data_IF_134307911372
#
_entry.id   IF_134307911372
#
_cell.length_a   1.000
_cell.length_b   1.000
_cell.length_c   1.000
_cell.angle_alpha   90.00
_cell.angle_beta   90.00
_cell.angle_gamma   90.00
#
_symmetry.space_group_name_H-M   'P 1'
#
loop_
_entity.id
_entity.type
_entity.pdbx_description
1 polymer ?
#
# COMPACT_ATOMS: atom_id res chain seq x y z
N UNK A 1 -29.47 -17.56 0.23
CA UNK A 1 -29.19 -18.50 0.30
C UNK A 1 -29.01 -18.76 1.58
N UNK A 2 -28.23 -18.07 2.81
CA UNK A 2 -27.90 -17.72 4.35
C UNK A 2 -29.34 -17.71 4.86
N UNK A 3 -29.85 -16.81 4.34
CA UNK A 3 -31.20 -16.80 5.25
C UNK A 3 -32.36 -17.59 5.20
N UNK A 4 -32.49 -18.14 3.76
CA UNK A 4 -33.03 -19.18 3.25
C UNK A 4 -32.94 -20.66 4.22
N UNK A 5 -31.34 -20.88 4.48
CA UNK A 5 -31.17 -22.04 5.05
C UNK A 5 -31.06 -21.71 6.62
N UNK A 6 -30.55 -20.62 7.36
CA UNK A 6 -30.55 -20.50 8.53
C UNK A 6 -31.66 -19.40 9.40
N UNK A 7 -32.32 -18.94 8.32
CA UNK A 7 -33.34 -18.11 8.90
C UNK A 7 -32.95 -16.53 8.82
N UNK A 8 -31.49 -16.31 9.01
CA UNK A 8 -30.87 -15.02 9.50
C UNK A 8 -29.67 -14.63 8.55
N UNK A 9 -28.76 -13.32 8.49
CA UNK A 9 -27.49 -13.30 8.00
C UNK A 9 -26.84 -12.29 9.37
N UNK A 10 -26.02 -13.13 10.21
CA UNK A 10 -25.31 -12.40 11.43
C UNK A 10 -24.33 -11.78 11.29
N UNK A 11 -23.00 -12.06 9.89
CA UNK A 11 -21.79 -11.82 10.08
C UNK A 11 -21.45 -12.23 8.24
N UNK A 12 -20.90 -11.13 7.63
CA UNK A 12 -20.66 -11.51 5.89
C UNK A 12 -19.69 -11.21 5.84
N UNK A 13 -19.07 -12.14 5.76
CA UNK A 13 -17.19 -12.08 5.41
C UNK A 13 -16.76 -11.84 3.91
N UNK A 14 -16.41 -10.45 3.03
CA UNK A 14 -15.49 -10.22 1.70
C UNK A 14 -14.57 -10.98 1.42
N UNK A 15 -14.00 -12.12 1.68
CA UNK A 15 -12.53 -12.59 2.12
C UNK A 15 -11.89 -12.90 0.37
N UNK A 16 -12.97 -13.42 -0.56
CA UNK A 16 -12.41 -13.67 -2.01
C UNK A 16 -11.27 -12.65 -2.46
N UNK A 17 -10.48 -12.91 -3.17
CA UNK A 17 -9.59 -12.11 -4.08
C UNK A 17 -8.45 -13.32 -4.55
N UNK A 18 -8.48 -12.40 -5.65
CA UNK A 18 -7.06 -12.97 -6.72
C UNK A 18 -5.65 -12.05 -6.48
N UNK A 19 -4.70 -12.40 -6.97
CA UNK A 19 -3.29 -11.32 -6.97
C UNK A 19 -3.24 -10.88 -8.89
N UNK A 20 -4.14 -12.20 -9.53
CA UNK A 20 -3.90 -11.68 -11.04
C UNK A 20 -2.48 -12.17 -11.65
N UNK A 21 -1.89 -12.11 -12.66
CA UNK A 21 -0.45 -12.31 -13.31
C UNK A 21 0.53 -11.68 -12.05
N UNK A 22 1.43 -12.19 -12.09
CA UNK A 22 2.62 -11.80 -11.32
C UNK A 22 3.29 -9.91 -12.32
N UNK A 23 2.91 -9.45 -12.62
CA UNK A 23 2.99 -8.49 -13.70
C UNK A 23 3.27 -7.48 -12.21
N UNK A 24 4.52 -6.83 -11.98
CA UNK A 24 4.93 -6.02 -11.39
C UNK A 24 5.35 -4.60 -12.33
N UNK A 25 5.61 -4.48 -13.33
CA UNK A 25 6.35 -3.79 -14.30
C UNK A 25 4.85 -3.29 -14.74
N UNK A 26 5.08 -1.70 -15.27
CA UNK A 26 3.73 -0.78 -16.07
C UNK A 26 4.01 -1.03 -17.31
N UNK A 27 4.95 -1.32 -17.70
CA UNK A 27 5.04 -2.09 -19.27
C UNK A 27 4.36 -3.54 -19.62
N UNK A 28 4.45 -4.18 -18.67
CA UNK A 28 3.99 -5.48 -18.82
C UNK A 28 2.38 -5.51 -18.39
N UNK A 29 1.42 -4.55 -17.64
CA UNK A 29 0.28 -4.69 -17.04
C UNK A 29 -0.49 -5.23 -18.24
N UNK A 30 -1.58 -5.85 -18.05
CA UNK A 30 -2.24 -6.51 -19.41
C UNK A 30 -3.65 -5.69 -18.89
N UNK A 31 -4.59 -5.10 -19.76
CA UNK A 31 -5.54 -4.72 -19.60
C UNK A 31 -6.71 -5.65 -19.26
N UNK A 32 -6.61 -6.94 -19.50
CA UNK A 32 -7.83 -7.73 -19.34
C UNK A 32 -6.96 -8.43 -17.99
N UNK A 33 -5.74 -8.26 -17.14
CA UNK A 33 -5.99 -9.30 -16.41
C UNK A 33 -5.86 -8.01 -15.28
N UNK A 34 -5.90 -6.99 -15.21
CA UNK A 34 -6.35 -5.58 -14.51
C UNK A 34 -8.09 -5.46 -14.05
N UNK A 35 -8.35 -5.53 -15.24
CA UNK A 35 -10.15 -5.80 -15.26
C UNK A 35 -10.59 -7.09 -14.73
N UNK A 36 -9.78 -8.14 -14.63
CA UNK A 36 -10.27 -9.05 -13.83
C UNK A 36 -9.92 -9.16 -12.54
N UNK A 37 -8.79 -9.02 -12.11
CA UNK A 37 -8.46 -8.70 -10.86
C UNK A 37 -9.41 -7.49 -9.96
N UNK A 38 -10.04 -6.24 -10.83
CA UNK A 38 -11.03 -5.80 -10.20
C UNK A 38 -12.05 -5.94 -10.26
N UNK A 39 -12.29 -6.62 -11.09
CA UNK A 39 -13.48 -7.50 -10.94
C UNK A 39 -14.16 -8.76 -9.89
N UNK A 40 -13.06 -9.46 -9.65
CA UNK A 40 -12.93 -9.96 -8.58
C UNK A 40 -13.12 -9.95 -7.19
N UNK A 41 -11.97 -8.58 -7.01
CA UNK A 41 -11.56 -8.08 -5.45
C UNK A 41 -12.78 -6.87 -5.09
N UNK A 42 -13.45 -6.68 -5.85
CA UNK A 42 -13.57 -5.47 -5.60
C UNK A 42 -15.49 -5.83 -6.16
N UNK A 43 -15.60 -5.54 -7.51
CA UNK A 43 -17.04 -6.42 -7.53
C UNK A 43 -17.87 -7.43 -6.69
N UNK A 44 -17.14 -8.90 -6.30
CA UNK A 44 -17.89 -9.28 -5.86
C UNK A 44 -18.05 -8.88 -4.17
N UNK A 45 -16.94 -7.95 -3.94
CA UNK A 45 -17.06 -7.73 -2.11
C UNK A 45 -18.19 -6.30 -2.36
N UNK A 46 -18.36 -5.47 -3.48
CA UNK A 46 -19.34 -4.89 -3.40
C UNK A 46 -20.85 -5.35 -3.30
N UNK A 47 -20.81 -6.53 -4.63
CA UNK A 47 -22.05 -7.47 -4.50
C UNK A 47 -22.74 -7.58 -3.33
N UNK A 48 -21.30 -8.85 -2.52
CA UNK A 48 -21.94 -9.41 -1.46
C UNK A 48 -21.91 -8.27 -0.09
N UNK A 49 -21.61 -7.28 -0.14
CA UNK A 49 -22.25 -6.29 1.01
C UNK A 49 -23.72 -5.65 0.60
N UNK A 50 -23.85 -5.19 -1.07
CA UNK A 50 -25.17 -4.81 -1.26
C UNK A 50 -26.14 -5.82 -0.71
N UNK A 51 -26.08 -7.35 -0.91
CA UNK A 51 -27.01 -8.17 -0.45
C UNK A 51 -26.86 -8.47 0.98
N UNK A 52 -25.96 -8.47 1.24
CA UNK A 52 -26.01 -8.64 2.92
C UNK A 52 -26.68 -7.48 3.63
N UNK A 53 -26.44 -5.78 3.37
CA UNK A 53 -26.70 -5.02 3.97
C UNK A 53 -28.52 -5.16 3.79
N UNK A 54 -29.09 -5.53 2.83
CA UNK A 54 -30.80 -5.68 2.38
C UNK A 54 -31.39 -6.40 3.51
N UNK A 55 -30.53 -7.18 4.30
CA UNK A 55 -30.92 -8.13 5.44
C UNK A 55 -30.78 -7.83 6.55
N UNK A 56 -29.82 -7.32 6.49
CA UNK A 56 -29.07 -6.42 8.00
C UNK A 56 -29.44 -5.52 8.28
N UNK A 57 -30.15 -3.96 7.26
CA UNK A 57 -30.91 -3.19 7.57
C UNK A 57 -32.01 -3.20 8.15
N UNK A 58 -33.40 -3.83 7.87
CA UNK A 58 -34.30 -4.41 8.57
C UNK A 58 -33.99 -5.14 9.84
N UNK A 59 -33.12 -5.56 10.25
CA UNK A 59 -32.89 -6.89 11.61
C UNK A 59 -32.20 -5.19 12.31
N UNK A 60 -31.56 -4.63 12.39
CA UNK A 60 -30.63 -3.31 12.59
C UNK A 60 -29.62 -3.67 13.37
N UNK A 61 -28.90 -4.78 12.84
CA UNK A 61 -27.54 -5.57 13.63
C UNK A 61 -26.81 -6.26 12.38
N UNK A 62 -25.60 -6.68 12.34
CA UNK A 62 -24.52 -7.25 11.33
C UNK A 62 -23.37 -6.92 11.57
N UNK A 63 -22.36 -7.74 11.13
CA UNK A 63 -21.06 -7.33 10.91
C UNK A 63 -20.74 -7.52 9.59
N UNK A 64 -19.91 -7.24 8.73
CA UNK A 64 -19.48 -7.09 7.25
C UNK A 64 -18.19 -6.75 7.61
N UNK A 65 -17.06 -8.04 7.17
CA UNK A 65 -15.88 -8.65 6.88
C UNK A 65 -15.23 -7.91 5.85
N UNK A 66 -14.23 -7.53 5.24
CA UNK A 66 -13.45 -6.92 3.88
C UNK A 66 -11.74 -7.88 4.58
N UNK A 67 -10.99 -9.13 3.43
CA UNK A 67 -10.16 -9.23 3.39
C UNK A 67 -9.18 -8.06 2.79
N UNK A 68 -8.58 -6.95 2.82
CA UNK A 68 -7.54 -5.92 2.46
C UNK A 68 -6.00 -6.54 2.37
N UNK A 69 -5.63 -5.90 2.44
CA UNK A 69 -4.18 -6.49 2.57
C UNK A 69 -2.52 -4.87 2.82
N UNK A 70 -1.88 -5.89 3.74
CA UNK A 70 -0.97 -4.74 4.04
C UNK A 70 -0.64 -3.82 2.44
N UNK A 71 -0.69 -4.87 1.38
CA UNK A 71 -0.39 -3.65 -0.12
C UNK A 71 -1.72 -2.76 0.17
N UNK A 72 -2.50 -2.37 0.88
CA UNK A 72 -3.86 -0.96 0.89
C UNK A 72 -2.72 0.27 1.49
N UNK A 73 -1.61 -0.43 2.58
CA UNK A 73 -1.12 1.25 3.39
C UNK A 73 0.33 0.97 2.78
N UNK A 74 1.19 0.17 2.11
CA UNK A 74 2.51 0.25 2.03
C UNK A 74 2.56 -0.15 0.43
N UNK A 75 3.45 0.59 -0.33
CA UNK A 75 4.33 0.44 -2.01
C UNK A 75 5.02 -1.08 -1.72
N UNK A 76 4.71 -1.49 -2.43
CA UNK A 76 6.23 -2.48 -2.43
C UNK A 76 6.07 -3.17 -3.76
N UNK A 77 6.76 -4.08 -4.54
CA UNK A 77 7.05 -4.86 -5.56
C UNK A 77 5.88 -5.87 -6.05
N UNK A 78 4.80 -5.42 -5.97
CA UNK A 78 3.67 -6.25 -6.25
C UNK A 78 2.87 -5.19 -7.53
N UNK A 79 1.75 -6.55 -7.67
CA UNK A 79 0.89 -6.54 -9.00
C UNK A 79 -0.14 -5.04 -9.07
N UNK A 80 0.61 -4.06 -10.07
CA UNK A 80 -0.36 -3.11 -10.03
C UNK A 80 -1.93 -3.03 -9.39
N UNK A 81 -2.54 -4.02 -10.35
CA UNK A 81 -3.78 -4.26 -10.33
C UNK A 81 -4.23 -4.86 -8.69
N UNK A 82 -3.44 -5.69 -8.05
CA UNK A 82 -3.71 -6.16 -6.81
C UNK A 82 -3.79 -5.11 -6.11
N UNK A 83 -2.76 -4.14 -5.97
CA UNK A 83 -2.36 -2.95 -5.06
C UNK A 83 -3.28 -1.83 -5.23
N UNK A 84 -3.94 -1.97 -6.10
CA UNK A 84 -5.00 -0.20 -6.44
C UNK A 84 -6.43 -1.02 -6.28
N UNK A 85 -6.70 -3.08 -6.16
CA UNK A 85 -7.89 -3.62 -5.81
C UNK A 85 -8.18 -3.10 -4.21
N UNK A 86 -6.29 -3.51 -3.78
CA UNK A 86 -6.88 -3.82 -2.21
C UNK A 86 -6.89 -2.35 -1.66
N UNK A 87 -6.66 -1.23 -2.16
CA UNK A 87 -6.67 -0.02 -1.94
C UNK A 87 -8.12 0.55 -2.01
N UNK A 88 -8.92 0.06 -3.22
CA UNK A 88 -10.33 0.35 -3.29
C UNK A 88 -11.22 -0.76 -2.53
N UNK A 89 -10.89 -1.79 -2.20
CA UNK A 89 -11.73 -2.01 -0.52
C UNK A 89 -11.81 -1.12 0.55
N UNK A 90 -10.36 -0.91 0.54
CA UNK A 90 -10.54 -0.02 1.50
C UNK A 90 -11.17 1.07 1.96
N UNK A 91 -11.45 1.87 0.42
CA UNK A 91 -11.68 2.94 0.50
C UNK A 91 -13.34 2.69 0.50
N UNK A 92 -13.88 1.23 -0.19
CA UNK A 92 -15.30 0.92 -0.09
C UNK A 92 -15.80 0.87 1.23
N UNK A 93 -15.22 -0.14 1.81
CA UNK A 93 -16.05 -0.13 3.33
C UNK A 93 -15.34 0.93 4.27
N UNK A 94 -14.58 1.67 3.94
CA UNK A 94 -14.79 3.03 4.87
C UNK A 94 -16.41 3.58 4.72
N UNK A 95 -16.67 4.19 3.54
CA UNK A 95 -17.72 5.00 3.11
C UNK A 95 -18.75 4.13 3.44
N UNK A 96 -18.55 2.48 3.35
CA UNK A 96 -19.35 1.58 3.61
C UNK A 96 -20.29 1.56 5.39
N UNK A 97 -19.22 1.75 6.43
CA UNK A 97 -18.96 1.91 7.86
C UNK A 97 -19.87 3.09 8.39
N UNK A 98 -19.31 4.63 7.54
CA UNK A 98 -20.26 5.43 7.91
C UNK A 98 -22.00 5.51 7.55
N UNK A 99 -22.12 4.95 6.17
CA UNK A 99 -23.51 4.77 6.14
C UNK A 99 -24.14 3.67 6.83
N UNK A 100 -23.98 2.31 7.08
CA UNK A 100 -24.54 1.40 7.71
C UNK A 100 -24.18 1.29 9.01
N UNK A 101 -23.54 1.99 9.50
CA UNK A 101 -23.39 2.72 11.07
C UNK A 101 -24.92 2.88 12.05
N UNK A 102 -25.38 3.61 11.25
CA UNK A 102 -26.77 4.26 11.35
C UNK A 102 -27.94 3.30 12.07
N UNK A 103 -27.39 1.91 10.98
CA UNK A 103 -28.48 0.74 11.26
C UNK A 103 -27.71 -0.47 12.41
N UNK A 104 -26.83 -0.14 13.02
CA UNK A 104 -26.58 -1.24 13.89
C UNK A 104 -25.43 -1.86 13.20
N UNK A 105 -24.93 -2.09 12.15
CA UNK A 105 -23.98 -2.49 11.32
C UNK A 105 -22.90 -2.15 11.27
N UNK A 106 -21.31 -3.05 11.70
CA UNK A 106 -20.40 -3.11 11.64
C UNK A 106 -19.55 -2.97 10.38
N UNK A 107 -18.53 -2.46 9.92
CA UNK A 107 -17.92 -2.61 8.66
C UNK A 107 -16.71 -2.67 8.92
N UNK A 108 -15.88 -3.62 9.25
CA UNK A 108 -14.54 -3.75 9.68
C UNK A 108 -13.56 -4.53 8.40
N UNK A 109 -12.42 -4.42 8.25
CA UNK A 109 -11.14 -5.11 7.61
C UNK A 109 -10.02 -6.01 8.60
N UNK A 110 -9.49 -7.01 7.53
CA UNK A 110 -8.58 -7.66 8.38
C UNK A 110 -7.51 -7.26 7.15
N UNK A 111 -6.18 -7.12 7.54
CA UNK A 111 -5.35 -6.81 6.69
C UNK A 111 -4.10 -7.42 6.63
N UNK A 112 -4.29 -9.04 6.18
CA UNK A 112 -2.77 -9.60 6.46
C UNK A 112 -1.72 -9.26 5.64
N UNK A 113 -0.53 -9.60 6.39
CA UNK A 113 0.72 -9.30 5.46
C UNK A 113 0.80 -11.05 4.89
N UNK A 114 2.15 -10.82 4.64
CA UNK A 114 2.40 -12.03 3.52
C UNK A 114 2.34 -13.62 4.59
N UNK A 115 1.17 -14.32 4.34
CA UNK A 115 0.95 -15.48 4.75
C UNK A 115 0.96 -16.34 3.53
N UNK A 116 1.79 -17.61 4.28
CA UNK A 116 1.58 -18.76 3.42
C UNK A 116 0.93 -19.71 2.93
N UNK A 117 -0.03 -18.93 2.04
CA UNK A 117 -1.82 -19.53 1.39
C UNK A 117 -1.08 -19.97 0.09
N UNK A 118 -2.10 -20.79 -0.68
CA UNK A 118 -2.52 -21.22 -2.27
C UNK A 118 -1.82 -19.96 -3.00
N UNK A 119 -2.49 -18.30 -2.71
CA UNK A 119 -2.50 -17.42 -3.44
C UNK A 119 -0.91 -16.79 -3.41
N UNK A 120 -0.48 -16.95 -1.99
CA UNK A 120 0.52 -16.44 -2.31
C UNK A 120 1.53 -17.04 -2.44
N UNK A 121 1.96 -18.80 -2.73
CA UNK A 121 2.69 -19.65 -3.16
C UNK A 121 2.54 -20.03 -4.43
N UNK A 122 1.76 -19.73 -5.08
CA UNK A 122 1.13 -19.74 -6.44
C UNK A 122 2.01 -18.41 -7.18
N UNK A 123 1.83 -17.45 -6.57
CA UNK A 123 2.21 -16.02 -6.76
C UNK A 123 3.84 -16.13 -6.91
N UNK A 124 4.46 -17.17 -5.85
CA UNK A 124 5.70 -16.93 -5.73
C UNK A 124 6.76 -18.07 -6.83
N UNK A 125 5.63 -18.73 -7.87
CA UNK A 125 6.26 -19.71 -8.24
C UNK A 125 6.02 -21.54 -7.92
N UNK A 126 4.91 -21.13 -7.36
CA UNK A 126 4.72 -22.58 -6.89
C UNK A 126 5.83 -23.10 -5.41
N UNK A 127 6.04 -21.79 -4.93
CA UNK A 127 7.01 -22.19 -3.47
C UNK A 127 6.64 -23.02 -2.81
N UNK A 128 7.23 -23.52 -2.00
CA UNK A 128 7.10 -24.74 -1.11
C UNK A 128 6.19 -23.68 -0.10
N UNK A 129 5.23 -23.99 0.73
CA UNK A 129 4.72 -23.62 1.79
C UNK A 129 6.03 -22.99 3.27
N UNK A 130 6.80 -23.91 3.43
CA UNK A 130 7.45 -23.83 4.77
C UNK A 130 8.65 -22.66 4.09
N UNK A 131 9.47 -23.10 3.25
CA UNK A 131 10.11 -21.70 2.62
C UNK A 131 9.45 -20.19 2.40
N UNK A 132 8.59 -20.68 2.13
CA UNK A 132 7.51 -18.63 2.88
C UNK A 132 7.21 -18.51 3.65
N UNK A 133 7.07 -19.31 4.67
CA UNK A 133 6.85 -18.83 5.67
C UNK A 133 8.42 -18.37 6.94
N UNK A 134 9.54 -19.22 6.18
CA UNK A 134 10.79 -19.06 6.65
C UNK A 134 11.56 -17.77 6.28
N UNK A 135 10.56 -17.42 4.62
CA UNK A 135 11.05 -16.16 4.23
C UNK A 135 10.72 -14.92 5.16
N UNK A 136 9.35 -15.12 5.71
CA UNK A 136 8.53 -14.40 6.02
C UNK A 136 8.78 -13.76 7.55
N UNK A 137 8.73 -14.93 8.14
CA UNK A 137 9.46 -14.71 9.47
C UNK A 137 10.86 -13.94 9.86
N UNK A 138 11.77 -14.33 8.63
CA UNK A 138 13.06 -13.53 8.59
C UNK A 138 13.15 -12.80 8.86
N UNK A 139 11.83 -11.81 7.76
CA UNK A 139 11.41 -10.29 7.81
C UNK A 139 10.85 -9.65 8.73
N UNK A 140 10.11 -10.14 9.76
CA UNK A 140 9.55 -9.57 10.71
C UNK A 140 10.39 -9.79 11.90
N UNK A 141 10.25 -8.79 12.88
CA UNK A 141 10.61 -8.54 14.19
C UNK A 141 9.96 -9.58 15.17
N UNK A 142 9.20 -10.07 15.20
CA UNK A 142 8.31 -10.66 16.00
C UNK A 142 9.16 -12.25 15.61
N UNK A 143 10.05 -12.28 16.54
CA UNK A 143 10.80 -13.60 16.51
C UNK A 143 10.37 -14.64 17.05
N UNK A 144 10.09 -16.39 16.52
CA UNK A 144 9.87 -17.52 17.43
C UNK A 144 8.55 -17.59 16.91
N UNK A 145 7.59 -16.54 16.01
CA UNK A 145 6.26 -17.28 16.03
C UNK A 145 6.32 -16.66 14.17
N UNK A 146 5.83 -17.86 14.06
CA UNK A 146 4.97 -17.97 12.46
C UNK A 146 3.51 -17.18 12.49
N UNK A 147 3.33 -16.34 11.49
CA UNK A 147 2.32 -15.71 10.75
C UNK A 147 1.36 -16.99 9.90
N UNK A 148 0.49 -17.43 11.14
CA UNK A 148 -0.48 -18.39 9.81
C UNK A 148 -1.87 -17.97 9.40
N UNK A 149 -2.44 -18.66 8.24
CA UNK A 149 -3.60 -18.42 8.22
C UNK A 149 -4.72 -18.20 9.17
N UNK A 150 -4.73 -19.16 10.05
CA UNK A 150 -5.79 -19.13 11.71
C UNK A 150 -5.63 -17.26 12.53
N UNK A 151 -4.47 -16.89 12.21
CA UNK A 151 -4.12 -15.72 13.32
C UNK A 151 -4.76 -14.88 12.51
N UNK A 152 -5.18 -14.70 11.19
CA UNK A 152 -5.95 -13.91 10.38
C UNK A 152 -7.61 -14.32 10.72
N UNK A 153 -7.92 -15.09 10.63
CA UNK A 153 -9.19 -16.00 11.05
C UNK A 153 -9.68 -15.51 12.92
N UNK A 154 -8.48 -15.51 13.49
CA UNK A 154 -8.89 -15.17 14.48
C UNK A 154 -9.02 -13.75 14.34
N UNK A 155 -7.95 -12.62 14.00
CA UNK A 155 -9.00 -11.43 13.71
C UNK A 155 -10.06 -11.42 12.95
N UNK A 156 -10.41 -11.86 11.97
CA UNK A 156 -11.40 -11.60 11.77
C UNK A 156 -12.45 -12.16 12.85
N UNK A 157 -12.23 -13.24 13.57
CA UNK A 157 -13.49 -13.76 14.51
C UNK A 157 -13.76 -12.96 15.35
N UNK A 158 -12.88 -11.84 15.87
CA UNK A 158 -12.80 -10.76 17.04
C UNK A 158 -13.68 -9.68 16.05
N UNK A 159 -13.42 -9.31 14.86
CA UNK A 159 -14.40 -8.23 14.39
C UNK A 159 -15.57 -8.68 14.05
N UNK A 160 -15.85 -9.94 13.73
CA UNK A 160 -17.13 -10.48 13.50
C UNK A 160 -17.94 -10.41 14.80
N UNK A 161 -17.48 -10.57 15.83
CA UNK A 161 -17.72 -11.31 16.94
C UNK A 161 -18.86 -9.78 17.85
N UNK A 162 -19.02 -9.94 19.05
CA UNK A 162 -19.77 -8.64 19.98
C UNK A 162 -18.67 -8.48 20.90
N UNK A 163 -17.56 -9.13 21.03
CA UNK A 163 -16.26 -8.15 21.64
C UNK A 163 -15.90 -6.93 20.78
N UNK A 164 -15.85 -6.66 19.65
CA UNK A 164 -15.69 -5.65 18.67
C UNK A 164 -17.06 -4.59 18.22
N UNK A 165 -18.06 -4.76 19.67
CA UNK A 165 -19.47 -4.16 19.15
C UNK A 165 -19.32 -2.63 19.12
N UNK A 166 -17.97 -2.02 19.41
CA UNK A 166 -17.73 -0.69 19.28
C UNK A 166 -16.65 -0.05 18.41
N UNK A 167 -16.44 -1.74 17.55
CA UNK A 167 -15.53 -1.46 16.40
C UNK A 167 -16.07 -0.93 14.93
N UNK A 168 -15.67 -0.46 14.49
CA UNK A 168 -16.34 -0.12 12.99
C UNK A 168 -15.25 0.84 12.28
N UNK A 169 -14.80 0.38 10.78
CA UNK A 169 -14.10 1.13 10.08
C UNK A 169 -12.71 1.03 10.40
N UNK A 170 -12.35 -0.28 11.24
CA UNK A 170 -11.44 -0.51 11.80
C UNK A 170 -10.47 -1.20 10.41
N UNK A 171 -8.92 -0.89 9.77
CA UNK A 171 -8.29 -1.78 9.32
C UNK A 171 -7.69 -2.52 9.90
N UNK A 172 -7.73 -3.79 10.59
CA UNK A 172 -6.73 -4.59 11.31
C UNK A 172 -5.49 -4.65 10.71
N UNK A 173 -4.29 -4.50 10.65
CA UNK A 173 -3.07 -4.90 10.01
C UNK A 173 -2.79 -6.28 11.34
N UNK A 174 -2.61 -7.28 10.76
CA UNK A 174 -2.56 -8.38 11.28
C UNK A 174 -0.75 -8.92 10.40
N UNK A 175 -0.11 -8.60 11.67
CA UNK A 175 1.75 -8.25 10.82
C UNK A 175 2.73 -8.51 12.31
N UNK A 176 3.74 -9.21 11.97
CA UNK A 176 4.73 -9.17 13.23
C UNK A 176 5.41 -8.10 12.50
N UNK A 177 5.69 -7.16 13.34
CA UNK A 177 6.55 -5.48 13.13
C UNK A 177 7.82 -5.73 12.09
N UNK A 178 7.55 -5.34 11.06
CA UNK A 178 8.88 -5.45 9.95
C UNK A 178 9.78 -4.49 10.39
N UNK A 179 10.72 -4.70 10.04
CA UNK A 179 12.20 -3.84 10.05
C UNK A 179 11.75 -2.60 9.26
N UNK A 180 11.04 -1.77 8.42
CA UNK A 180 10.48 -1.14 7.43
C UNK A 180 9.32 -0.53 7.79
N UNK A 181 8.71 -1.07 8.57
CA UNK A 181 7.39 -0.58 9.75
C UNK A 181 7.98 0.39 10.99
N UNK A 182 9.19 0.66 11.02
CA UNK A 182 9.65 1.04 11.90
C UNK A 182 9.70 2.57 11.84
N UNK A 183 8.97 3.16 12.52
CA UNK A 183 8.85 4.81 11.98
C UNK A 183 10.41 5.83 12.13
N UNK A 184 11.27 5.43 12.87
CA UNK A 184 12.71 5.59 12.88
C UNK A 184 13.33 5.15 11.32
N UNK A 185 13.32 3.95 10.46
CA UNK A 185 13.66 3.92 8.94
C UNK A 185 12.91 4.86 8.14
N UNK A 186 11.49 5.17 8.10
CA UNK A 186 11.10 5.82 7.59
C UNK A 186 11.40 7.40 7.60
N UNK A 187 11.65 7.87 8.90
CA UNK A 187 12.18 9.17 8.90
C UNK A 187 13.83 9.38 8.49
N UNK A 188 14.30 8.28 8.94
CA UNK A 188 15.90 8.49 8.49
C UNK A 188 15.85 8.15 6.77
N UNK A 189 14.80 7.73 5.95
CA UNK A 189 14.95 7.97 4.62
C UNK A 189 14.30 9.54 4.30
N UNK A 190 12.93 10.00 5.14
CA UNK A 190 12.77 11.10 5.03
C UNK A 190 14.23 12.06 4.57
N UNK A 191 14.96 12.19 6.19
CA UNK A 191 16.38 13.09 5.93
C UNK A 191 16.70 13.05 5.11
N UNK A 192 17.38 11.84 4.21
CA UNK A 192 18.22 11.55 3.42
C UNK A 192 17.56 12.32 2.14
N UNK A 193 16.24 12.30 1.67
CA UNK A 193 15.23 12.83 0.88
C UNK A 193 15.74 14.45 0.96
N UNK A 194 14.88 14.85 2.11
CA UNK A 194 15.48 16.76 2.03
C UNK A 194 16.71 16.97 2.11
N UNK A 195 17.96 16.42 2.73
CA UNK A 195 19.21 16.53 2.59
C UNK A 195 19.87 16.60 1.07
N UNK A 196 19.30 15.50 0.05
CA UNK A 196 19.39 16.06 -0.89
C UNK A 196 18.82 17.06 -1.61
N UNK A 197 17.46 16.89 -1.60
CA UNK A 197 16.65 18.24 -2.05
C UNK A 197 17.46 19.78 -1.58
N UNK A 198 17.59 19.55 -0.50
CA UNK A 198 18.44 21.02 0.23
C UNK A 198 19.86 20.90 -0.88
N UNK A 199 20.26 19.67 -0.71
CA UNK A 199 21.71 20.02 -1.83
C UNK A 199 21.69 20.76 -3.22
N UNK A 200 20.05 20.37 -3.96
CA UNK A 200 20.29 20.71 -5.45
C UNK A 200 19.72 21.99 -5.09
N UNK A 201 18.90 22.81 -4.07
CA UNK A 201 18.40 23.51 -3.98
C UNK A 201 19.84 24.45 -3.55
N UNK A 202 21.19 24.00 -3.18
CA UNK A 202 22.19 24.83 -2.60
C UNK A 202 23.09 25.25 -4.29
N UNK A 203 22.64 23.87 -4.81
CA UNK A 203 23.23 23.74 -6.14
C UNK A 203 23.10 24.88 -7.29
N UNK A 204 21.48 24.83 -7.42
CA UNK A 204 20.49 25.57 -8.35
C UNK A 204 21.02 27.52 -7.57
N UNK A 205 21.50 27.89 -6.11
CA UNK A 205 21.49 28.75 -5.83
C UNK A 205 23.18 29.26 -6.03
N UNK A 206 23.64 28.20 -6.08
CA UNK A 206 25.17 28.99 -6.62
C UNK A 206 25.35 29.36 -7.98
N UNK A 207 25.48 30.79 -8.03
CA UNK A 207 25.71 31.20 -9.41
C UNK A 207 26.75 30.55 -10.30
N UNK A 208 27.06 30.84 -11.33
CA UNK A 208 28.31 30.22 -12.20
C UNK A 208 29.35 31.36 -12.07
N UNK A 209 30.63 31.43 -11.56
CA UNK A 209 31.58 32.58 -10.97
C UNK A 209 31.46 33.05 -12.70
N UNK A 210 31.66 34.16 -12.66
CA UNK A 210 32.26 35.06 -14.08
C UNK A 210 33.51 34.59 -15.18
N UNK A 211 33.12 34.77 -16.14
CA UNK A 211 34.17 34.35 -16.72
C UNK A 211 35.49 34.79 -16.41
N UNK A 212 37.17 34.49 -16.84
CA UNK A 212 38.19 35.51 -16.76
C UNK A 212 37.95 35.95 -17.19
N UNK A 213 38.46 37.36 -17.06
CA UNK A 213 38.75 38.57 -18.29
C UNK A 213 39.43 38.44 -19.89
N UNK A 214 38.85 38.14 -20.65
CA UNK A 214 39.72 38.52 -22.37
C UNK A 214 40.96 39.17 -21.91
N UNK A 215 42.22 39.04 -21.96
CA UNK A 215 43.30 40.05 -22.37
C UNK A 215 43.13 40.05 -23.80
N UNK A 216 42.91 41.04 -24.28
CA UNK A 216 43.14 41.84 -25.29
C UNK A 216 44.55 43.15 -25.57
N UNK A 217 45.35 42.06 -26.40
CA UNK A 217 47.08 42.91 -26.43
C UNK A 217 46.67 44.42 -26.76
N UNK A 218 46.83 45.32 -26.40
CA UNK A 218 46.82 46.81 -27.03
C UNK A 218 48.64 46.74 -27.54
N UNK A 219 48.45 47.13 -28.58
CA UNK A 219 50.12 47.38 -29.73
C UNK A 219 50.24 49.41 -28.99
N UNK A 220 51.37 49.23 -28.58
CA UNK A 220 52.29 50.72 -28.46
C UNK A 220 53.66 50.76 -29.24
N UNK A 221 52.58 51.56 -30.23
CA UNK A 221 54.29 52.27 -30.72
C UNK A 221 54.38 53.71 -30.43
N UNK A 222 55.61 54.52 -29.31
CA UNK A 222 55.49 55.56 -29.69
C UNK A 222 56.87 55.79 -30.35
N UNK A 223 56.50 57.01 -31.15
CA UNK A 223 57.61 57.70 -32.05
C UNK A 223 58.47 57.88 -31.00
N UNK A 224 59.16 57.89 -31.55
CA UNK A 224 60.55 58.98 -31.01
C UNK A 224 61.49 59.81 -32.29
N UNK A 225 61.09 61.68 -32.09
CA UNK A 225 61.77 62.27 -33.04
C UNK A 225 62.47 63.27 -32.23
N UNK A 226 63.49 63.79 -32.64
CA UNK A 226 64.94 64.22 -31.88
C UNK A 226 64.81 65.58 -32.16
N UNK A 227 65.57 66.21 -31.40
CA UNK A 227 65.54 67.66 -31.09
C UNK A 227 67.32 68.47 -30.94
N UNK A 228 67.33 68.95 -31.70
CA UNK A 228 69.12 69.76 -32.06
C UNK A 228 70.13 70.18 -30.99
N UNK A 229 71.14 69.98 -31.86
CA UNK A 229 72.85 70.64 -31.24
C UNK A 229 72.48 72.46 -30.91
N UNK A 230 73.95 72.39 -30.42
CA UNK A 230 74.80 73.24 -29.95
C UNK A 230 76.44 72.67 -29.56
#
# INVERSE_FOLDING_TARGET
MAVSKYGKLDIMFNNVGISGKAESRILESENDNFKRVLHVNIFGAFLGTKHAARVMIPAKKGSILFTSSLASILADDISHSYVASKHAVVGMAKNLSVELGQYGIRVNFVAPFATATPLLTNALGKMEKKKVEDVVSSAANLKGVVLEPKDIAEAALFLGSDESKYVSGLNLVVVGPLASYNFSSLYNRTKDILSVVMALLFALAAEPSPPPPIKIPVATDSLHAPAPAK
#
